data_IF_050381301108
#
_entry.id   IF_050381301108
#
_cell.length_a   1.000
_cell.length_b   1.000
_cell.length_c   1.000
_cell.angle_alpha   90.00
_cell.angle_beta   90.00
_cell.angle_gamma   90.00
#
_symmetry.space_group_name_H-M   'P 1'
#
loop_
_entity.id
_entity.type
_entity.pdbx_description
1 polymer ?
#
# COMPACT_ATOMS: atom_id res chain seq x y z
N UNK A 1 -4.88 2.71 30.02
CA UNK A 1 -4.07 3.27 28.67
C UNK A 1 -5.37 3.37 27.78
N UNK A 2 -5.92 3.91 27.25
CA UNK A 2 -7.25 3.62 26.07
C UNK A 2 -6.79 4.19 25.20
N UNK A 3 -6.07 3.17 24.04
CA UNK A 3 -5.64 4.10 23.12
C UNK A 3 -6.78 4.65 22.43
N UNK A 4 -6.78 5.62 22.27
CA UNK A 4 -7.56 6.45 21.14
C UNK A 4 -7.82 5.93 19.64
N UNK A 5 -8.70 4.47 19.30
CA UNK A 5 -9.17 3.84 18.46
C UNK A 5 -9.99 4.59 17.72
N UNK A 6 -9.42 5.61 16.67
CA UNK A 6 -10.56 6.72 16.30
C UNK A 6 -11.49 5.78 15.36
N UNK A 7 -12.84 5.97 15.32
CA UNK A 7 -13.83 5.36 15.20
C UNK A 7 -13.69 5.54 13.42
N UNK A 8 -13.28 6.33 13.09
CA UNK A 8 -12.81 7.09 11.39
C UNK A 8 -11.74 6.00 11.06
N UNK A 9 -10.94 5.39 11.93
CA UNK A 9 -9.29 4.93 11.20
C UNK A 9 -8.52 4.20 12.22
N UNK A 10 -9.51 2.60 12.27
CA UNK A 10 -9.39 1.94 13.45
C UNK A 10 -8.07 1.17 13.27
N UNK A 11 -7.24 0.76 12.63
CA UNK A 11 -5.93 0.45 12.60
C UNK A 11 -5.02 1.28 12.96
N UNK A 12 -5.14 2.82 12.44
CA UNK A 12 -4.48 3.64 13.11
C UNK A 12 -3.22 3.93 11.94
N UNK A 13 -3.14 3.67 11.01
CA UNK A 13 -2.17 3.33 9.54
C UNK A 13 -1.96 4.47 8.44
N UNK A 14 -3.58 5.63 8.97
CA UNK A 14 -3.40 6.61 7.91
C UNK A 14 -3.83 6.76 6.93
N UNK A 15 -5.59 5.86 6.98
CA UNK A 15 -6.26 5.75 5.73
C UNK A 15 -7.59 5.91 6.48
N UNK A 16 -8.49 6.01 6.04
CA UNK A 16 -9.98 5.98 6.75
C UNK A 16 -10.56 4.79 6.34
N UNK A 17 -11.58 4.50 7.20
CA UNK A 17 -11.99 3.26 7.40
C UNK A 17 -13.26 3.58 5.74
N UNK A 18 -13.66 4.51 5.79
CA UNK A 18 -14.52 4.51 4.32
C UNK A 18 -13.91 4.54 3.34
N UNK A 19 -12.64 4.69 3.17
CA UNK A 19 -11.92 4.78 2.03
C UNK A 19 -10.88 3.18 1.58
N UNK A 20 -10.87 2.66 2.96
CA UNK A 20 -10.62 1.40 3.10
C UNK A 20 -11.62 0.76 2.63
N UNK A 21 -13.10 0.99 2.70
CA UNK A 21 -13.65 -0.04 1.99
C UNK A 21 -14.15 0.60 0.27
N UNK A 22 -13.91 1.65 -0.30
CA UNK A 22 -14.29 1.86 -1.50
C UNK A 22 -12.75 1.51 -2.40
N UNK A 23 -11.36 0.87 -1.80
CA UNK A 23 -10.42 0.39 -2.39
C UNK A 23 -10.58 -0.90 -1.75
N UNK A 24 -10.57 -1.41 -1.05
CA UNK A 24 -11.10 -2.75 -0.85
C UNK A 24 -10.40 -3.45 -0.12
N UNK A 25 -9.44 -2.58 1.00
CA UNK A 25 -8.84 -3.25 2.23
C UNK A 25 -9.44 -3.59 3.36
N UNK A 26 -8.83 -3.69 4.12
CA UNK A 26 -9.43 -3.99 5.55
C UNK A 26 -9.30 -3.48 6.65
N UNK A 27 -10.64 -2.41 7.03
CA UNK A 27 -10.09 -1.72 8.23
C UNK A 27 -9.56 -2.14 9.41
N UNK A 28 -9.18 -3.06 10.08
CA UNK A 28 -8.83 -3.97 11.02
C UNK A 28 -7.40 -4.58 10.56
N UNK A 29 -6.80 -3.77 9.50
CA UNK A 29 -5.38 -4.46 8.88
C UNK A 29 -5.33 -3.33 8.04
N UNK A 30 -3.72 -2.85 9.09
CA UNK A 30 -2.99 -1.34 8.56
C UNK A 30 -1.95 -2.15 7.53
N UNK A 31 -1.96 -2.92 7.08
CA UNK A 31 -1.21 -3.82 5.81
C UNK A 31 -1.90 -5.53 4.72
N UNK A 32 -2.76 -4.47 4.20
CA UNK A 32 -3.66 -5.13 3.96
C UNK A 32 -2.93 -6.32 2.40
N UNK A 33 -2.03 -6.25 2.01
CA UNK A 33 -1.02 -6.98 0.90
C UNK A 33 0.27 -7.83 1.55
N UNK A 34 0.30 -6.85 3.10
CA UNK A 34 1.59 -7.56 3.90
C UNK A 34 2.72 -7.42 3.36
N UNK A 35 3.05 -5.93 2.01
CA UNK A 35 4.55 -6.08 2.05
C UNK A 35 5.56 -5.11 2.99
N UNK A 36 4.61 -4.69 4.01
CA UNK A 36 5.56 -4.23 4.84
C UNK A 36 5.27 -2.66 4.65
N UNK A 37 4.59 -2.01 4.04
CA UNK A 37 3.98 -0.59 3.64
C UNK A 37 2.59 -0.40 4.55
N UNK A 38 2.08 0.40 4.94
CA UNK A 38 0.54 1.02 5.22
C UNK A 38 -0.35 0.92 4.14
N UNK A 39 -1.08 1.12 4.22
CA UNK A 39 -2.20 1.07 3.24
C UNK A 39 -2.44 2.60 2.82
N UNK A 40 -2.82 3.12 4.15
CA UNK A 40 -2.44 4.91 4.24
C UNK A 40 -1.10 5.74 3.38
N UNK A 41 -0.37 5.11 3.81
CA UNK A 41 1.32 5.10 2.94
C UNK A 41 1.18 4.64 1.54
N UNK A 42 0.39 3.76 1.13
CA UNK A 42 0.47 3.37 -0.36
C UNK A 42 -0.22 3.85 -0.84
N UNK A 43 -1.64 4.66 -0.15
CA UNK A 43 -2.59 5.53 -1.35
C UNK A 43 -1.88 7.12 -1.28
N UNK A 44 -1.30 7.00 -0.18
CA UNK A 44 -0.41 8.59 -0.23
C UNK A 44 0.48 8.62 -1.15
N UNK A 45 1.72 7.32 -1.84
CA UNK A 45 2.47 7.53 -2.36
C UNK A 45 1.80 7.38 -4.00
N UNK A 46 0.72 6.49 -3.57
CA UNK A 46 -0.04 6.53 -5.37
C UNK A 46 0.02 5.04 -6.06
N UNK A 47 0.67 4.38 -4.71
CA UNK A 47 0.29 2.65 -5.13
C UNK A 47 -0.59 2.06 -4.72
N UNK A 48 -0.81 0.82 -4.90
CA UNK A 48 -2.05 0.19 -5.06
C UNK A 48 -1.88 -0.53 -3.56
N UNK A 49 -2.98 -0.48 -2.16
CA UNK A 49 -2.64 -0.88 -1.37
C UNK A 49 -3.59 -2.42 -1.01
N UNK A 50 -3.65 -3.36 -2.46
CA UNK A 50 -4.00 -4.79 -2.45
C UNK A 50 -2.81 -5.19 -3.47
N UNK A 51 -1.59 -4.61 -3.67
CA UNK A 51 -0.62 -5.27 -4.65
C UNK A 51 0.43 -4.74 -4.13
N UNK A 52 1.01 -5.80 -3.22
CA UNK A 52 2.50 -5.89 -2.86
C UNK A 52 3.57 -5.37 -3.94
N UNK A 53 3.64 -4.89 -4.80
CA UNK A 53 4.07 -4.77 -6.44
C UNK A 53 3.32 -4.06 -7.63
N UNK A 54 2.93 -2.56 -6.88
CA UNK A 54 2.09 -1.84 -7.92
C UNK A 54 2.68 -1.87 -9.37
N UNK A 55 3.73 -1.90 -10.05
CA UNK A 55 4.66 -1.79 -11.16
C UNK A 55 4.74 -2.87 -11.72
N UNK A 56 4.86 -4.04 -10.82
CA UNK A 56 5.23 -5.34 -11.59
C UNK A 56 6.75 -5.67 -11.51
N UNK A 57 7.56 -4.81 -11.10
CA UNK A 57 9.13 -4.91 -11.37
C UNK A 57 9.65 -5.89 -10.19
N UNK A 58 9.22 -6.64 -9.59
CA UNK A 58 9.89 -7.86 -8.39
C UNK A 58 10.43 -6.91 -7.59
N UNK A 59 10.05 -5.85 -6.92
CA UNK A 59 10.29 -5.16 -5.58
C UNK A 59 9.33 -4.55 -5.43
N UNK A 60 8.90 -4.98 -4.09
CA UNK A 60 7.51 -4.27 -2.80
C UNK A 60 7.79 -3.17 -2.57
N UNK A 61 6.70 -2.32 -2.78
CA UNK A 61 6.27 -0.96 -2.49
C UNK A 61 6.95 -0.96 -1.16
N UNK A 62 7.15 -1.87 0.05
CA UNK A 62 7.43 -1.67 1.16
C UNK A 62 9.07 -1.95 1.26
N UNK A 63 9.64 -2.39 0.20
CA UNK A 63 11.55 -2.38 0.09
C UNK A 63 11.99 -1.06 0.00
N UNK A 64 11.45 -0.07 0.11
CA UNK A 64 11.89 1.16 -0.18
C UNK A 64 12.56 1.90 -1.22
N UNK A 65 12.32 0.99 -2.03
CA UNK A 65 12.51 1.73 -3.27
C UNK A 65 11.13 2.36 -3.85
N UNK A 66 11.45 3.34 -4.72
CA UNK A 66 10.58 4.12 -5.13
C UNK A 66 10.05 4.09 -6.61
N UNK A 67 8.55 3.71 -6.76
CA UNK A 67 8.14 3.02 -8.23
C UNK A 67 8.67 3.71 -9.16
N UNK A 68 8.55 5.03 -8.97
CA UNK A 68 8.68 5.83 -9.99
C UNK A 68 10.21 6.42 -10.08
N UNK A 69 10.98 5.90 -9.38
CA UNK A 69 12.29 5.74 -10.00
C UNK A 69 13.02 4.70 -10.25
N UNK A 70 12.54 3.45 -9.86
CA UNK A 70 12.72 1.97 -10.59
C UNK A 70 12.03 1.93 -11.81
N UNK A 71 12.24 3.02 -12.95
CA UNK A 71 12.41 2.76 -14.31
C UNK A 71 13.96 1.74 -14.50
N UNK A 72 13.27 0.32 -13.87
CA UNK A 72 13.90 -0.53 -14.90
C UNK A 72 13.06 -0.25 -16.45
N UNK A 73 13.48 -0.21 -17.51
CA UNK A 73 12.13 -0.49 -18.59
C UNK A 73 12.68 -1.74 -18.40
N UNK A 74 11.41 -2.65 -18.25
CA UNK A 74 11.45 -3.68 -18.97
C UNK A 74 12.18 -4.37 -20.09
N UNK A 75 13.13 -5.39 -19.63
CA UNK A 75 14.29 -5.18 -20.75
C UNK A 75 13.59 -5.96 -21.78
N UNK A 76 13.96 -5.22 -23.20
CA UNK A 76 13.52 -5.94 -24.31
C UNK A 76 13.96 -7.37 -24.45
N UNK A 77 12.48 -8.35 -24.15
CA UNK A 77 12.61 -9.96 -24.56
C UNK A 77 10.78 -9.43 -25.46
N UNK A 78 11.34 -8.64 -26.69
CA UNK A 78 10.68 -9.45 -28.43
C UNK A 78 10.96 -11.28 -28.31
N UNK A 79 10.24 -12.11 -27.63
CA UNK A 79 9.96 -13.26 -28.45
C UNK A 79 8.71 -14.04 -27.90
#
# INVERSE_FOLDING_TARGET
>A
MTVAIDPEDLDCDGLSNEDEALLGTDPNVDDSDSDGLLDGEEVNRGTDPLAADTDGDTLTDGDGVDDATDAAPLDETVQ
#
